data_IF_824843832199
#
_entry.id   IF_824843832199
#
_cell.length_a   1.000
_cell.length_b   1.000
_cell.length_c   1.000
_cell.angle_alpha   90.00
_cell.angle_beta   90.00
_cell.angle_gamma   90.00
#
_symmetry.space_group_name_H-M   'P 1'
#
loop_
_entity.id
_entity.type
_entity.pdbx_description
1 polymer ?
2 non-polymer ?
3 non-polymer ?
4 water ?
#
# COMPACT_ATOMS: atom_id res chain seq x y z
N UNK A 1 0.70 11.65 -11.12
CA UNK A 1 0.80 10.60 -10.12
C UNK A 1 1.09 9.26 -10.77
N UNK A 2 1.27 8.25 -9.92
CA UNK A 2 1.52 6.91 -10.39
C UNK A 2 0.50 5.94 -9.84
N UNK A 3 0.57 4.73 -10.38
CA UNK A 3 -0.11 3.57 -9.85
C UNK A 3 0.87 2.42 -10.00
N UNK A 4 0.55 1.26 -9.42
CA UNK A 4 1.43 0.11 -9.56
C UNK A 4 1.06 -0.64 -10.84
N UNK A 5 2.02 -0.74 -11.75
CA UNK A 5 1.79 -1.41 -13.03
C UNK A 5 2.06 -2.91 -12.98
N UNK A 6 2.80 -3.37 -11.98
CA UNK A 6 3.08 -4.79 -11.85
C UNK A 6 3.94 -5.02 -10.63
N UNK A 7 4.08 -6.28 -10.25
CA UNK A 7 4.91 -6.66 -9.13
C UNK A 7 5.80 -7.83 -9.52
N UNK A 8 6.92 -7.95 -8.82
CA UNK A 8 7.75 -9.14 -8.87
C UNK A 8 7.60 -9.80 -7.52
N UNK A 9 7.01 -10.99 -7.51
CA UNK A 9 6.64 -11.67 -6.29
C UNK A 9 7.33 -13.03 -6.29
N UNK A 10 8.26 -13.21 -5.35
CA UNK A 10 8.99 -14.46 -5.25
C UNK A 10 9.64 -14.82 -6.58
N UNK A 11 10.20 -13.80 -7.25
CA UNK A 11 10.95 -13.98 -8.47
C UNK A 11 10.17 -13.89 -9.77
N UNK A 12 8.84 -13.83 -9.72
CA UNK A 12 8.00 -13.91 -10.90
C UNK A 12 7.26 -12.60 -11.09
N UNK A 13 7.17 -12.15 -12.34
CA UNK A 13 6.46 -10.92 -12.65
C UNK A 13 4.97 -11.18 -12.83
N UNK A 14 4.16 -10.30 -12.24
CA UNK A 14 2.72 -10.29 -12.42
C UNK A 14 2.28 -8.91 -12.87
N UNK A 15 1.58 -8.83 -13.99
CA UNK A 15 1.02 -7.55 -14.41
C UNK A 15 -0.08 -7.11 -13.46
N UNK A 16 -0.11 -5.81 -13.18
CA UNK A 16 -1.08 -5.24 -12.25
C UNK A 16 -2.32 -4.72 -12.93
N UNK A 17 -3.05 -3.87 -12.22
CA UNK A 17 -4.27 -3.28 -12.75
C UNK A 17 -3.92 -1.97 -13.43
N UNK A 18 -3.93 -1.98 -14.77
CA UNK A 18 -3.51 -0.84 -15.58
C UNK A 18 -4.67 0.14 -15.62
N UNK A 19 -4.70 1.04 -14.63
CA UNK A 19 -5.86 1.92 -14.44
C UNK A 19 -6.04 2.92 -15.58
N UNK A 20 -5.03 3.12 -16.41
CA UNK A 20 -5.13 3.97 -17.60
C UNK A 20 -5.63 3.22 -18.82
N UNK A 21 -5.93 1.93 -18.70
CA UNK A 21 -6.36 1.12 -19.85
C UNK A 21 -7.56 0.23 -19.52
N UNK A 22 -7.48 -0.51 -18.42
CA UNK A 22 -8.48 -1.53 -18.12
C UNK A 22 -9.87 -0.97 -17.80
N UNK A 23 -10.00 0.19 -17.14
CA UNK A 23 -11.34 0.74 -16.92
C UNK A 23 -12.09 1.04 -18.21
N UNK A 24 -11.40 1.18 -19.34
CA UNK A 24 -12.00 1.44 -20.65
C UNK A 24 -12.22 0.16 -21.44
N UNK A 25 -12.42 -0.96 -20.76
CA UNK A 25 -12.73 -2.23 -21.39
C UNK A 25 -14.00 -2.78 -20.77
N UNK A 26 -14.87 -3.34 -21.62
CA UNK A 26 -16.06 -4.00 -21.10
C UNK A 26 -15.71 -5.33 -20.46
N UNK A 27 -14.62 -5.97 -20.91
CA UNK A 27 -14.18 -7.28 -20.41
C UNK A 27 -12.70 -7.20 -20.05
N UNK A 28 -12.36 -6.56 -18.94
CA UNK A 28 -10.95 -6.39 -18.57
C UNK A 28 -10.32 -7.72 -18.22
N UNK A 29 -9.00 -7.84 -18.33
CA UNK A 29 -8.34 -9.12 -18.12
C UNK A 29 -8.22 -9.46 -16.64
N UNK A 30 -8.02 -10.75 -16.39
CA UNK A 30 -7.75 -11.21 -15.03
C UNK A 30 -6.36 -10.80 -14.60
N UNK A 31 -6.26 -10.41 -13.33
CA UNK A 31 -4.99 -10.01 -12.73
C UNK A 31 -5.06 -10.31 -11.23
N UNK A 32 -3.89 -10.44 -10.60
CA UNK A 32 -3.86 -10.53 -9.15
C UNK A 32 -4.22 -9.20 -8.49
N UNK A 33 -4.17 -8.11 -9.24
CA UNK A 33 -4.41 -6.77 -8.71
C UNK A 33 -5.88 -6.43 -8.73
N UNK A 34 -6.30 -5.68 -7.72
CA UNK A 34 -7.69 -5.25 -7.63
C UNK A 34 -7.97 -4.17 -8.67
N UNK A 35 -9.19 -4.19 -9.21
CA UNK A 35 -9.60 -3.09 -10.07
C UNK A 35 -9.97 -1.87 -9.23
N UNK A 36 -9.83 -0.69 -9.84
CA UNK A 36 -10.29 0.56 -9.23
C UNK A 36 -10.87 1.42 -10.34
N UNK A 37 -11.53 2.51 -9.95
CA UNK A 37 -11.98 3.52 -10.89
C UNK A 37 -11.11 4.77 -10.87
N UNK A 38 -9.89 4.68 -10.31
CA UNK A 38 -9.06 5.86 -10.11
C UNK A 38 -8.29 6.24 -11.38
N UNK A 39 -9.04 6.46 -12.46
CA UNK A 39 -8.47 6.76 -13.76
C UNK A 39 -7.79 8.12 -13.81
N UNK A 40 -8.14 9.02 -12.91
CA UNK A 40 -7.43 10.29 -12.79
C UNK A 40 -6.08 10.14 -12.09
N UNK A 41 -5.66 8.91 -11.78
CA UNK A 41 -4.46 8.64 -11.00
C UNK A 41 -4.53 9.26 -9.62
N UNK A 42 -5.74 9.39 -9.10
CA UNK A 42 -5.97 10.08 -7.86
C UNK A 42 -5.67 9.25 -6.62
N UNK A 43 -6.25 9.71 -5.52
CA UNK A 43 -5.91 9.26 -4.19
C UNK A 43 -7.20 9.21 -3.39
N UNK A 44 -7.10 8.68 -2.18
CA UNK A 44 -8.15 8.81 -1.18
C UNK A 44 -7.57 9.67 -0.06
N UNK A 45 -8.23 10.79 0.23
CA UNK A 45 -7.78 11.67 1.31
C UNK A 45 -8.63 11.42 2.56
N UNK A 46 -8.43 12.27 3.57
CA UNK A 46 -9.08 12.05 4.85
C UNK A 46 -10.59 12.08 4.80
N UNK A 47 -11.17 12.73 3.79
CA UNK A 47 -12.62 12.69 3.66
C UNK A 47 -13.14 11.29 3.36
N UNK A 48 -12.27 10.36 2.95
CA UNK A 48 -12.65 9.00 2.67
C UNK A 48 -11.99 7.95 3.56
N UNK A 49 -11.39 8.36 4.69
CA UNK A 49 -10.76 7.37 5.55
C UNK A 49 -11.75 6.41 6.20
N UNK A 50 -13.03 6.78 6.27
CA UNK A 50 -14.06 5.88 6.76
C UNK A 50 -14.94 5.34 5.64
N UNK A 51 -14.60 5.62 4.38
CA UNK A 51 -15.23 5.04 3.21
C UNK A 51 -14.52 3.75 2.84
N UNK A 52 -15.26 2.76 2.32
CA UNK A 52 -14.59 1.57 1.78
C UNK A 52 -13.54 1.88 0.74
N UNK A 53 -13.55 3.08 0.14
CA UNK A 53 -12.54 3.45 -0.85
C UNK A 53 -11.13 3.39 -0.29
N UNK A 54 -10.94 3.62 1.02
CA UNK A 54 -9.59 3.59 1.59
C UNK A 54 -8.98 2.19 1.55
N UNK A 55 -9.80 1.14 1.46
CA UNK A 55 -9.30 -0.22 1.62
C UNK A 55 -8.34 -0.59 0.48
N UNK A 56 -8.82 -0.53 -0.75
CA UNK A 56 -8.05 -0.89 -1.93
C UNK A 56 -8.19 0.14 -3.05
N UNK A 57 -8.50 1.40 -2.67
CA UNK A 57 -8.69 2.52 -3.58
C UNK A 57 -10.13 2.59 -4.13
N UNK A 58 -10.40 3.61 -4.93
CA UNK A 58 -11.77 3.99 -5.26
C UNK A 58 -12.54 2.87 -5.95
N UNK A 59 -13.69 2.53 -5.38
CA UNK A 59 -14.60 1.53 -5.95
C UNK A 59 -13.92 0.20 -6.21
N UNK A 60 -12.92 -0.16 -5.42
CA UNK A 60 -12.09 -1.31 -5.76
C UNK A 60 -12.89 -2.61 -5.72
N UNK A 61 -12.60 -3.49 -6.68
CA UNK A 61 -13.22 -4.81 -6.74
C UNK A 61 -12.13 -5.87 -6.82
N UNK A 62 -12.43 -7.05 -6.28
CA UNK A 62 -11.42 -8.10 -6.10
C UNK A 62 -10.69 -8.44 -7.39
N UNK A 63 -9.37 -8.55 -7.30
CA UNK A 63 -8.65 -9.26 -8.35
C UNK A 63 -9.10 -10.70 -8.42
N UNK A 64 -9.09 -11.25 -9.64
CA UNK A 64 -9.55 -12.62 -9.82
C UNK A 64 -8.46 -13.66 -9.59
N UNK A 65 -7.19 -13.30 -9.80
CA UNK A 65 -6.09 -14.24 -9.68
C UNK A 65 -5.37 -14.03 -8.36
N UNK A 66 -4.54 -15.01 -8.01
CA UNK A 66 -3.74 -14.97 -6.80
C UNK A 66 -2.32 -15.44 -7.14
N UNK A 67 -1.32 -14.73 -6.62
CA UNK A 67 0.08 -15.07 -6.83
C UNK A 67 0.62 -15.89 -5.66
N UNK A 68 1.27 -17.00 -5.97
CA UNK A 68 1.85 -17.84 -4.93
C UNK A 68 3.22 -17.27 -4.55
N UNK A 69 3.45 -17.12 -3.25
CA UNK A 69 4.64 -16.44 -2.71
C UNK A 69 5.15 -17.20 -1.50
N UNK A 70 6.44 -17.58 -1.51
CA UNK A 70 7.02 -18.22 -0.34
C UNK A 70 7.24 -17.20 0.78
N UNK A 71 6.87 -17.58 2.00
CA UNK A 71 7.19 -16.75 3.15
C UNK A 71 8.70 -16.52 3.21
N UNK A 72 9.10 -15.30 3.55
CA UNK A 72 10.49 -14.92 3.55
C UNK A 72 10.98 -14.28 2.27
N UNK A 73 10.20 -14.37 1.19
CA UNK A 73 10.65 -13.83 -0.08
C UNK A 73 10.29 -12.35 -0.21
N UNK A 74 10.83 -11.74 -1.25
CA UNK A 74 10.68 -10.31 -1.49
C UNK A 74 9.56 -10.08 -2.51
N UNK A 75 8.85 -8.98 -2.33
CA UNK A 75 7.93 -8.47 -3.33
C UNK A 75 8.39 -7.08 -3.73
N UNK A 76 8.46 -6.83 -5.04
CA UNK A 76 8.80 -5.54 -5.58
C UNK A 76 7.57 -4.94 -6.25
N UNK A 77 7.21 -3.72 -5.85
CA UNK A 77 6.06 -3.02 -6.40
C UNK A 77 6.57 -1.97 -7.39
N UNK A 78 6.21 -2.11 -8.66
CA UNK A 78 6.69 -1.21 -9.70
C UNK A 78 5.67 -0.10 -9.92
N UNK A 79 5.97 1.10 -9.43
CA UNK A 79 5.13 2.26 -9.66
C UNK A 79 5.46 2.86 -11.03
N UNK A 80 4.43 3.40 -11.69
CA UNK A 80 4.64 3.91 -13.06
C UNK A 80 5.52 5.15 -13.07
N UNK A 81 5.38 5.98 -12.05
CA UNK A 81 6.14 7.21 -11.90
C UNK A 81 5.83 7.70 -10.50
N UNK A 82 6.61 8.66 -10.00
CA UNK A 82 6.26 9.27 -8.74
C UNK A 82 6.85 10.67 -8.66
N UNK A 83 6.03 11.69 -8.37
CA UNK A 83 6.53 13.07 -8.38
C UNK A 83 7.42 13.36 -7.18
N UNK A 84 8.51 14.11 -7.44
CA UNK A 84 9.44 14.48 -6.38
C UNK A 84 8.75 15.21 -5.23
N UNK A 85 7.73 16.04 -5.51
CA UNK A 85 7.10 16.80 -4.45
C UNK A 85 6.31 15.93 -3.49
N UNK A 86 5.91 14.73 -3.91
CA UNK A 86 4.95 13.91 -3.17
C UNK A 86 5.65 13.04 -2.12
N UNK A 87 6.43 13.70 -1.26
CA UNK A 87 7.18 13.01 -0.21
C UNK A 87 6.24 12.33 0.77
N UNK A 88 6.61 11.13 1.21
CA UNK A 88 5.86 10.46 2.24
C UNK A 88 6.26 9.02 2.45
N UNK A 89 5.58 8.36 3.39
CA UNK A 89 5.91 6.98 3.74
C UNK A 89 5.36 5.97 2.75
N UNK A 90 5.99 4.80 2.77
CA UNK A 90 5.52 3.59 2.07
C UNK A 90 5.13 2.57 3.14
N UNK A 91 3.90 2.09 3.07
CA UNK A 91 3.36 1.21 4.10
C UNK A 91 2.71 0.01 3.41
N UNK A 92 2.97 -1.19 3.92
CA UNK A 92 2.47 -2.41 3.32
C UNK A 92 1.84 -3.31 4.38
N UNK A 93 0.68 -3.88 4.02
CA UNK A 93 -0.14 -4.66 4.94
C UNK A 93 -0.53 -6.01 4.32
N UNK A 94 -0.86 -6.97 5.19
CA UNK A 94 -1.46 -8.24 4.81
C UNK A 94 -2.77 -8.41 5.58
N UNK A 95 -3.83 -8.82 4.88
CA UNK A 95 -5.09 -9.18 5.52
C UNK A 95 -5.49 -10.58 5.05
N UNK A 96 -5.79 -11.51 5.97
CA UNK A 96 -6.20 -12.85 5.52
C UNK A 96 -7.55 -12.81 4.82
N UNK A 97 -7.65 -13.59 3.75
CA UNK A 97 -8.91 -13.68 3.01
C UNK A 97 -9.87 -14.71 3.56
N UNK A 98 -9.40 -15.63 4.41
CA UNK A 98 -10.28 -16.65 4.96
C UNK A 98 -11.02 -17.45 3.90
N UNK A 99 -10.33 -17.78 2.83
CA UNK A 99 -10.93 -18.32 1.62
C UNK A 99 -10.29 -17.68 0.42
N UNK A 100 -10.96 -17.75 -0.72
CA UNK A 100 -10.44 -17.17 -1.95
C UNK A 100 -10.44 -15.65 -1.85
N UNK A 101 -9.28 -15.04 -2.11
CA UNK A 101 -9.24 -13.58 -2.15
C UNK A 101 -10.05 -13.00 -3.29
N UNK A 102 -10.40 -13.81 -4.29
CA UNK A 102 -11.20 -13.33 -5.40
C UNK A 102 -12.64 -13.03 -5.00
N UNK A 103 -13.09 -13.54 -3.85
CA UNK A 103 -14.49 -13.37 -3.44
C UNK A 103 -14.66 -12.75 -2.06
N UNK A 104 -13.59 -12.49 -1.32
CA UNK A 104 -13.73 -11.92 0.02
C UNK A 104 -14.36 -10.52 -0.06
N UNK A 105 -15.23 -10.23 0.89
CA UNK A 105 -15.75 -8.87 1.04
C UNK A 105 -14.64 -7.98 1.59
N UNK A 106 -14.19 -7.00 0.80
CA UNK A 106 -13.04 -6.20 1.19
C UNK A 106 -13.26 -5.47 2.52
N UNK A 107 -14.51 -5.18 2.87
CA UNK A 107 -14.77 -4.46 4.11
C UNK A 107 -14.61 -5.33 5.36
N UNK A 108 -14.49 -6.65 5.18
CA UNK A 108 -14.24 -7.55 6.30
C UNK A 108 -12.76 -7.79 6.54
N UNK A 109 -11.89 -7.29 5.66
CA UNK A 109 -10.46 -7.53 5.79
C UNK A 109 -9.88 -6.79 6.98
N UNK A 110 -9.00 -7.46 7.71
CA UNK A 110 -8.32 -6.89 8.88
C UNK A 110 -6.83 -6.90 8.57
N UNK A 111 -6.26 -5.72 8.36
CA UNK A 111 -4.89 -5.56 7.86
C UNK A 111 -3.86 -5.50 8.97
N UNK A 112 -2.74 -6.18 8.75
CA UNK A 112 -1.58 -6.16 9.63
C UNK A 112 -0.46 -5.44 8.89
N UNK A 113 0.11 -4.42 9.51
CA UNK A 113 1.25 -3.73 8.93
C UNK A 113 2.47 -4.64 8.98
N UNK A 114 3.02 -4.99 7.82
CA UNK A 114 4.23 -5.81 7.76
C UNK A 114 5.46 -5.04 7.35
N UNK A 115 5.32 -3.82 6.82
CA UNK A 115 6.48 -3.01 6.47
C UNK A 115 6.05 -1.56 6.45
N UNK A 116 6.97 -0.68 6.84
CA UNK A 116 6.67 0.74 6.85
C UNK A 116 7.98 1.49 6.89
N UNK A 117 8.14 2.45 5.99
CA UNK A 117 9.29 3.34 6.01
C UNK A 117 8.78 4.76 5.86
N UNK A 118 9.38 5.69 6.60
CA UNK A 118 8.90 7.05 6.63
C UNK A 118 9.96 8.07 6.27
N UNK A 119 10.30 8.92 7.24
CA UNK A 119 11.29 9.95 7.02
C UNK A 119 12.69 9.37 7.20
N UNK A 120 13.53 9.57 6.19
CA UNK A 120 14.91 9.06 6.22
C UNK A 120 15.89 10.13 6.66
N UNK A 121 15.78 11.34 6.09
CA UNK A 121 16.69 12.43 6.41
C UNK A 121 15.87 13.71 6.47
N UNK A 122 15.65 14.22 7.68
CA UNK A 122 14.91 15.44 7.88
C UNK A 122 15.75 16.69 8.04
N UNK A 123 17.05 16.63 7.76
CA UNK A 123 17.93 17.77 8.01
C UNK A 123 17.52 19.00 7.23
N UNK A 124 17.00 18.82 6.01
CA UNK A 124 16.66 19.94 5.13
C UNK A 124 15.22 19.75 4.67
N UNK A 125 14.26 20.29 5.41
CA UNK A 125 12.85 20.18 4.99
C UNK A 125 12.68 20.62 3.56
N UNK A 126 11.83 19.94 2.78
CA UNK A 126 10.85 18.92 3.19
C UNK A 126 11.40 17.51 3.42
N UNK A 127 12.71 17.31 3.28
CA UNK A 127 13.32 16.07 3.69
C UNK A 127 13.38 15.00 2.62
N UNK A 128 14.02 13.90 2.99
CA UNK A 128 14.18 12.71 2.15
C UNK A 128 13.40 11.57 2.81
N UNK A 129 12.53 10.94 2.04
CA UNK A 129 11.54 10.00 2.55
C UNK A 129 11.64 8.67 1.81
N UNK A 130 10.89 7.70 2.34
CA UNK A 130 10.82 6.38 1.71
C UNK A 130 10.48 6.47 0.22
N UNK A 131 9.56 7.37 -0.14
CA UNK A 131 9.19 7.43 -1.56
C UNK A 131 10.35 7.94 -2.42
N UNK A 132 11.24 8.76 -1.86
CA UNK A 132 12.40 9.20 -2.59
C UNK A 132 13.36 8.05 -2.86
N UNK A 133 13.50 7.14 -1.89
CA UNK A 133 14.31 5.95 -2.13
C UNK A 133 13.67 5.05 -3.18
N UNK A 134 12.33 4.97 -3.17
CA UNK A 134 11.62 4.23 -4.20
C UNK A 134 11.89 4.81 -5.58
N UNK A 135 11.79 6.14 -5.70
CA UNK A 135 12.06 6.81 -6.98
C UNK A 135 13.44 6.43 -7.49
N UNK A 136 14.44 6.52 -6.60
CA UNK A 136 15.82 6.24 -7.01
C UNK A 136 15.98 4.79 -7.46
N UNK A 137 15.18 3.89 -6.92
CA UNK A 137 15.26 2.47 -7.26
C UNK A 137 14.28 2.13 -8.38
N UNK A 138 14.40 2.84 -9.50
CA UNK A 138 13.55 2.54 -10.66
C UNK A 138 12.07 2.59 -10.31
N UNK A 139 11.68 3.57 -9.48
CA UNK A 139 10.30 3.73 -9.04
C UNK A 139 9.73 2.42 -8.46
N UNK A 140 10.55 1.70 -7.69
CA UNK A 140 10.16 0.39 -7.18
C UNK A 140 10.30 0.34 -5.66
N UNK A 141 9.23 -0.11 -5.00
CA UNK A 141 9.24 -0.34 -3.56
C UNK A 141 9.43 -1.83 -3.29
N UNK A 142 10.10 -2.14 -2.19
CA UNK A 142 10.47 -3.51 -1.85
C UNK A 142 9.99 -3.84 -0.45
N UNK A 143 9.41 -5.03 -0.29
CA UNK A 143 9.03 -5.55 1.02
C UNK A 143 9.43 -7.02 1.11
N UNK A 144 9.58 -7.49 2.33
CA UNK A 144 9.84 -8.90 2.62
C UNK A 144 8.61 -9.47 3.31
N UNK A 145 8.07 -10.55 2.77
CA UNK A 145 7.04 -11.28 3.51
C UNK A 145 7.73 -12.00 4.66
N UNK A 146 7.27 -11.86 5.91
CA UNK A 146 7.97 -12.51 7.03
C UNK A 146 8.07 -14.01 6.82
N UNK A 147 9.27 -14.56 7.06
CA UNK A 147 9.47 -16.00 6.91
C UNK A 147 8.54 -16.80 7.81
N UNK A 148 8.14 -16.23 8.95
CA UNK A 148 7.32 -16.94 9.91
C UNK A 148 5.82 -16.78 9.66
N UNK A 149 5.42 -16.01 8.65
CA UNK A 149 4.00 -15.74 8.47
C UNK A 149 3.23 -17.00 8.12
N UNK A 150 2.01 -17.10 8.66
CA UNK A 150 1.18 -18.28 8.45
C UNK A 150 0.81 -18.42 6.98
N UNK A 151 0.91 -19.61 6.40
CA UNK A 151 0.45 -19.80 5.02
C UNK A 151 -1.04 -19.54 4.89
N UNK A 152 -1.43 -19.14 3.70
CA UNK A 152 -2.83 -18.89 3.41
C UNK A 152 -2.96 -17.78 2.39
N UNK A 153 -4.21 -17.44 2.08
CA UNK A 153 -4.53 -16.41 1.11
C UNK A 153 -4.64 -15.05 1.80
N UNK A 154 -4.04 -14.03 1.22
CA UNK A 154 -4.03 -12.70 1.81
C UNK A 154 -4.19 -11.64 0.74
N UNK A 155 -4.87 -10.56 1.11
CA UNK A 155 -4.77 -9.31 0.35
C UNK A 155 -3.54 -8.56 0.82
N UNK A 156 -2.67 -8.24 -0.12
CA UNK A 156 -1.46 -7.45 0.10
C UNK A 156 -1.82 -6.02 -0.31
N UNK A 157 -1.80 -5.10 0.66
CA UNK A 157 -2.20 -3.71 0.47
C UNK A 157 -0.96 -2.85 0.61
N UNK A 158 -0.49 -2.28 -0.50
CA UNK A 158 0.71 -1.47 -0.55
C UNK A 158 0.29 -0.02 -0.79
N UNK A 159 0.93 0.92 -0.09
CA UNK A 159 0.40 2.27 -0.07
C UNK A 159 1.51 3.30 0.06
N UNK A 160 1.41 4.38 -0.71
CA UNK A 160 2.16 5.60 -0.47
C UNK A 160 1.20 6.61 0.11
N UNK A 161 1.63 7.36 1.12
CA UNK A 161 0.88 8.52 1.60
C UNK A 161 1.70 9.76 1.25
N UNK A 162 1.24 10.53 0.28
CA UNK A 162 1.93 11.76 -0.09
C UNK A 162 1.55 12.86 0.88
N UNK A 163 2.56 13.58 1.38
CA UNK A 163 2.39 14.54 2.47
C UNK A 163 2.62 15.99 2.06
N UNK A 164 2.71 16.28 0.76
CA UNK A 164 3.02 17.63 0.31
C UNK A 164 1.95 18.67 0.67
N UNK A 165 0.72 18.23 0.98
CA UNK A 165 -0.37 19.10 1.41
C UNK A 165 -0.90 18.69 2.80
N UNK A 166 -0.14 17.87 3.53
CA UNK A 166 -0.70 17.17 4.69
C UNK A 166 -0.81 18.02 5.94
N UNK A 167 -0.27 19.24 5.95
CA UNK A 167 -0.55 20.10 7.07
C UNK A 167 -2.02 20.48 7.17
N UNK A 168 -2.74 20.41 6.05
CA UNK A 168 -4.16 20.71 6.03
C UNK A 168 -4.96 19.51 6.50
N UNK A 169 -6.08 19.78 7.17
CA UNK A 169 -7.07 18.74 7.43
C UNK A 169 -7.45 18.07 6.11
N UNK A 170 -7.37 16.75 6.08
CA UNK A 170 -7.69 15.94 4.90
C UNK A 170 -6.70 16.14 3.75
N UNK A 171 -5.53 16.71 4.05
CA UNK A 171 -4.58 17.03 3.00
C UNK A 171 -3.68 15.88 2.57
N UNK A 172 -3.40 14.93 3.46
CA UNK A 172 -2.61 13.76 3.08
C UNK A 172 -3.35 12.99 1.99
N UNK A 173 -2.60 12.45 1.04
CA UNK A 173 -3.16 11.75 -0.12
C UNK A 173 -2.71 10.30 -0.06
N UNK A 174 -3.66 9.37 0.09
CA UNK A 174 -3.34 7.95 0.22
C UNK A 174 -3.51 7.25 -1.12
N UNK A 175 -2.53 6.42 -1.48
CA UNK A 175 -2.52 5.71 -2.76
C UNK A 175 -2.41 4.21 -2.49
N UNK A 176 -3.48 3.56 -2.03
CA UNK A 176 -3.43 2.12 -1.81
C UNK A 176 -3.57 1.34 -3.11
N UNK A 177 -2.84 0.23 -3.18
CA UNK A 177 -2.91 -0.71 -4.29
C UNK A 177 -2.93 -2.11 -3.71
N UNK A 178 -3.93 -2.91 -4.09
CA UNK A 178 -4.10 -4.24 -3.53
C UNK A 178 -3.82 -5.34 -4.54
N UNK A 179 -3.31 -6.47 -4.00
CA UNK A 179 -2.94 -7.65 -4.77
C UNK A 179 -3.29 -8.89 -3.95
N UNK A 180 -3.71 -9.95 -4.63
CA UNK A 180 -3.97 -11.22 -3.95
C UNK A 180 -2.74 -12.11 -3.98
N UNK A 181 -2.34 -12.61 -2.82
CA UNK A 181 -1.22 -13.54 -2.72
C UNK A 181 -1.63 -14.75 -1.89
N UNK A 182 -0.96 -15.87 -2.15
CA UNK A 182 -1.06 -17.05 -1.29
C UNK A 182 0.34 -17.34 -0.76
N UNK A 183 0.50 -17.22 0.56
CA UNK A 183 1.80 -17.47 1.19
C UNK A 183 1.95 -18.97 1.45
N UNK A 184 3.13 -19.51 1.15
CA UNK A 184 3.56 -20.84 1.57
C UNK A 184 4.72 -20.70 2.55
N UNK A 185 4.82 -21.62 3.51
CA UNK A 185 5.89 -21.51 4.49
C UNK A 185 5.69 -22.48 5.64
N UNK A 186 6.63 -22.40 6.58
CA UNK A 186 6.63 -23.28 7.73
C UNK A 186 6.25 -22.59 9.03
N UNK A 187 5.94 -21.28 8.98
CA UNK A 187 5.58 -20.55 10.18
C UNK A 187 4.09 -20.58 10.49
N UNK A 188 3.75 -19.99 11.65
CA UNK A 188 2.37 -19.91 12.09
C UNK A 188 2.01 -18.53 12.63
N UNK A 189 2.84 -17.52 12.40
CA UNK A 189 2.63 -16.22 13.00
C UNK A 189 1.68 -15.37 12.16
N UNK A 190 0.84 -14.60 12.84
CA UNK A 190 -0.08 -13.68 12.18
C UNK A 190 -0.31 -12.54 13.14
N UNK A 191 -0.35 -11.33 12.62
CA UNK A 191 -0.67 -10.20 13.46
C UNK A 191 -2.15 -10.08 13.72
N UNK A 192 -2.48 -9.19 14.65
CA UNK A 192 -3.86 -8.83 14.93
C UNK A 192 -4.21 -7.64 14.04
N UNK A 193 -5.19 -7.84 13.16
CA UNK A 193 -5.44 -6.90 12.09
C UNK A 193 -6.41 -5.79 12.46
N UNK A 194 -6.44 -4.77 11.58
CA UNK A 194 -7.25 -3.57 11.74
C UNK A 194 -8.04 -3.39 10.46
N UNK A 195 -9.36 -3.15 10.59
CA UNK A 195 -10.18 -2.88 9.43
C UNK A 195 -9.61 -1.74 8.61
N UNK A 196 -9.75 -1.82 7.28
CA UNK A 196 -9.26 -0.75 6.41
C UNK A 196 -9.77 0.61 6.80
N UNK A 197 -11.06 0.73 7.12
CA UNK A 197 -11.66 2.00 7.49
C UNK A 197 -11.31 2.44 8.91
N UNK A 198 -10.50 1.67 9.63
CA UNK A 198 -9.97 2.05 10.93
C UNK A 198 -8.47 2.32 10.90
N UNK A 199 -7.83 2.26 9.73
CA UNK A 199 -6.38 2.45 9.68
C UNK A 199 -5.97 3.87 10.04
N UNK A 200 -6.70 4.88 9.58
CA UNK A 200 -6.25 6.26 9.68
C UNK A 200 -7.41 7.18 10.04
N UNK A 201 -7.08 8.24 10.81
CA UNK A 201 -7.97 9.36 11.03
C UNK A 201 -7.28 10.63 10.59
N UNK A 202 -8.07 11.62 10.15
CA UNK A 202 -7.51 12.87 9.65
C UNK A 202 -6.84 13.71 10.72
N UNK A 203 -7.05 13.38 11.99
CA UNK A 203 -6.42 14.07 13.10
C UNK A 203 -5.13 13.39 13.57
N UNK A 204 -4.78 12.23 13.00
CA UNK A 204 -3.62 11.49 13.49
C UNK A 204 -2.33 12.27 13.24
N UNK A 205 -1.35 12.16 14.15
CA UNK A 205 -0.13 12.98 14.01
C UNK A 205 0.70 12.67 12.78
N UNK A 206 0.64 11.45 12.27
CA UNK A 206 1.33 11.09 11.05
C UNK A 206 0.55 11.38 9.79
N UNK A 207 -0.67 11.87 9.95
CA UNK A 207 -1.52 12.24 8.82
C UNK A 207 -1.57 13.75 8.64
N UNK A 208 -1.82 14.48 9.72
CA UNK A 208 -1.86 15.94 9.70
C UNK A 208 -0.48 16.41 10.17
N UNK A 209 0.42 16.55 9.21
CA UNK A 209 1.84 16.72 9.49
C UNK A 209 2.41 17.69 8.46
N UNK A 210 3.22 18.64 8.94
CA UNK A 210 3.82 19.69 8.10
C UNK A 210 5.26 19.30 7.77
N UNK A 211 5.49 18.84 6.54
CA UNK A 211 6.85 18.43 6.16
C UNK A 211 7.77 19.61 5.90
N UNK A 212 7.24 20.83 5.83
CA UNK A 212 8.04 21.99 5.46
C UNK A 212 8.68 22.68 6.66
N UNK A 213 8.27 22.32 7.86
CA UNK A 213 8.85 22.90 9.08
C UNK A 213 9.84 21.92 9.70
N UNK A 214 10.54 22.39 10.72
CA UNK A 214 11.55 21.64 11.45
C UNK A 214 11.14 20.18 11.63
N UNK A 215 12.01 19.26 11.17
CA UNK A 215 11.72 17.84 11.19
C UNK A 215 12.54 17.09 12.23
N UNK A 216 13.23 17.81 13.12
CA UNK A 216 14.10 17.17 14.10
C UNK A 216 13.33 16.27 15.07
N UNK A 217 12.02 16.50 15.23
CA UNK A 217 11.22 15.62 16.04
C UNK A 217 10.82 14.31 15.38
N UNK A 218 11.21 14.11 14.12
CA UNK A 218 10.87 12.90 13.41
C UNK A 218 9.47 12.91 12.84
N UNK A 219 9.10 11.77 12.25
CA UNK A 219 7.79 11.58 11.65
C UNK A 219 7.20 10.30 12.23
N UNK A 220 6.05 10.37 12.89
CA UNK A 220 5.41 9.16 13.42
C UNK A 220 4.61 8.48 12.33
N UNK A 221 5.10 7.34 11.86
CA UNK A 221 4.39 6.68 10.75
C UNK A 221 2.98 6.32 11.21
N UNK A 222 1.96 6.62 10.43
CA UNK A 222 0.58 6.39 10.88
C UNK A 222 0.16 4.93 10.68
N UNK A 223 -1.07 4.64 11.11
CA UNK A 223 -1.60 3.31 11.02
C UNK A 223 -1.29 2.46 12.25
N UNK A 224 -1.71 1.21 12.21
CA UNK A 224 -1.48 0.30 13.34
C UNK A 224 -0.01 -0.09 13.45
N UNK A 225 0.30 -0.80 14.52
CA UNK A 225 1.69 -1.10 14.83
C UNK A 225 2.26 -2.15 13.89
N UNK A 226 3.56 -2.04 13.65
CA UNK A 226 4.26 -2.99 12.80
C UNK A 226 4.28 -4.37 13.44
N UNK A 227 3.98 -5.39 12.63
CA UNK A 227 4.06 -6.80 13.05
C UNK A 227 5.47 -7.14 13.52
N UNK A 228 5.55 -7.87 14.62
CA UNK A 228 6.83 -8.27 15.18
C UNK A 228 6.97 -9.80 15.17
X LIG B 1 -9.56 9.10 -7.44
X LIG B 1 -10.49 8.80 -8.45
X LIG B 1 -10.31 9.55 -6.19
X LIG B 1 -10.57 8.44 -5.39
X LIG B 1 -11.30 8.73 -4.22
X LIG B 1 -12.75 8.28 -4.40
X LIG B 1 -13.03 8.06 -5.75
X LIG C 1 -0.63 15.36 -6.69
#
# INVERSE_FOLDING_TARGET
HGFVSGIVADGSYYGGYNTDEYPYMSNPPNVIAWSTTATNCGFTNGTGYQSPDIICHSNASNGSNTAVVAAGSSIQFQWTVWPASHHGPLITYLAPCGGNCATVDKTTLDFTKIAAVGLVNGVSPPGVWADDSMIADNNTAVVVIPASYAPGNYVLRHEIIALHVAGNNNGAQNYPQCFNIQITGGGSAQGSGVAGTSLYKNTDPGIKFNIYSDLSGGYPIPGPALFA
PEG C1 O1 C2 O2 C3 C4 O4
CU CU
#
